data_IF_020094969982
#
_entry.id   IF_020094969982
#
_cell.length_a   1.000
_cell.length_b   1.000
_cell.length_c   1.000
_cell.angle_alpha   90.00
_cell.angle_beta   90.00
_cell.angle_gamma   90.00
#
_symmetry.space_group_name_H-M   'P 1'
#
loop_
_entity.id
_entity.type
_entity.pdbx_description
1 polymer ?
#
# COMPACT_ATOMS: atom_id res chain seq x y z
N UNK A 1 11.18 -10.20 1.66
CA UNK A 1 11.71 -9.17 1.87
C UNK A 1 10.37 -8.45 2.13
N UNK A 2 10.60 -7.34 2.70
CA UNK A 2 9.06 -6.42 3.17
C UNK A 2 8.48 -5.28 1.99
N UNK A 3 7.88 -4.77 1.92
CA UNK A 3 7.58 -3.83 0.80
C UNK A 3 8.74 -2.25 0.70
N UNK A 4 8.43 -2.17 2.16
CA UNK A 4 10.09 -1.08 2.51
C UNK A 4 10.91 -1.32 1.90
N UNK A 5 11.85 -2.63 2.43
CA UNK A 5 12.95 -3.21 1.95
C UNK A 5 13.18 -3.22 0.59
N UNK A 6 12.17 -3.31 -0.33
CA UNK A 6 12.20 -3.87 -1.45
C UNK A 6 12.46 -2.21 -2.29
N UNK A 7 11.53 -1.56 -1.69
CA UNK A 7 11.77 -0.18 -2.54
C UNK A 7 12.91 0.43 -2.18
N UNK A 8 13.33 0.71 -0.59
CA UNK A 8 14.31 0.94 -0.44
C UNK A 8 15.91 0.52 -0.96
N UNK A 9 15.77 -0.63 -1.40
CA UNK A 9 16.45 -1.09 -1.98
C UNK A 9 16.49 -0.95 -3.54
N UNK A 10 15.62 -0.82 -4.23
CA UNK A 10 15.81 -0.71 -5.39
C UNK A 10 15.58 0.89 -5.47
N UNK A 11 15.64 2.19 -5.13
CA UNK A 11 16.51 2.98 -5.24
C UNK A 11 17.39 3.46 -4.47
N UNK A 12 18.18 2.91 -3.35
CA UNK A 12 19.27 2.77 -3.61
C UNK A 12 20.40 2.16 -4.53
N UNK A 13 19.93 0.65 -5.40
CA UNK A 13 20.67 0.98 -7.03
C UNK A 13 20.94 1.75 -7.23
N UNK A 14 19.33 2.36 -7.78
CA UNK A 14 19.15 3.31 -8.75
C UNK A 14 20.63 4.68 -8.53
N UNK A 15 20.28 5.29 -6.98
CA UNK A 15 21.71 6.07 -6.48
C UNK A 15 22.46 5.93 -6.83
N UNK A 16 23.11 4.38 -6.40
CA UNK A 16 24.80 3.95 -6.31
C UNK A 16 24.87 3.91 -7.57
N UNK A 17 24.19 3.91 -8.98
CA UNK A 17 24.93 3.69 -9.84
C UNK A 17 24.39 5.20 -10.75
N UNK A 18 23.64 5.77 -10.39
CA UNK A 18 24.17 7.47 -10.62
C UNK A 18 24.89 8.32 -10.10
N UNK A 19 25.61 7.72 -8.55
CA UNK A 19 26.65 8.04 -8.45
C UNK A 19 27.82 7.94 -8.82
N UNK A 20 27.93 6.35 -9.27
CA UNK A 20 29.31 6.02 -10.13
C UNK A 20 29.29 6.66 -10.81
N UNK A 21 28.08 6.74 -12.13
CA UNK A 21 28.39 7.52 -13.33
C UNK A 21 28.56 9.27 -13.26
N UNK A 22 28.14 9.47 -12.10
CA UNK A 22 29.06 10.99 -11.72
C UNK A 22 29.91 11.20 -11.67
N UNK A 23 30.80 10.08 -10.59
CA UNK A 23 32.27 10.22 -10.35
C UNK A 23 32.95 9.50 -11.58
N UNK A 24 32.31 8.88 -12.36
CA UNK A 24 33.21 8.13 -13.58
C UNK A 24 33.25 9.70 -14.57
N UNK A 25 32.00 10.10 -15.13
CA UNK A 25 32.01 11.72 -15.38
C UNK A 25 33.02 12.44 -15.10
N UNK A 26 33.25 12.91 -13.58
CA UNK A 26 34.07 13.98 -12.97
C UNK A 26 35.29 13.57 -13.36
N UNK A 27 35.87 11.90 -13.09
CA UNK A 27 37.19 11.50 -13.62
C UNK A 27 37.33 11.97 -14.95
N UNK A 28 36.52 11.12 -15.46
CA UNK A 28 36.82 11.56 -17.51
C UNK A 28 37.22 12.64 -17.77
N UNK A 29 36.32 13.91 -17.38
CA UNK A 29 36.57 15.61 -17.63
C UNK A 29 37.57 15.75 -17.31
N UNK A 30 37.97 15.42 -15.77
CA UNK A 30 39.28 15.75 -15.33
C UNK A 30 40.67 15.15 -15.99
N UNK A 31 40.17 13.71 -16.55
CA UNK A 31 41.70 13.72 -18.06
C UNK A 31 41.53 14.32 -18.71
N UNK A 32 40.53 14.83 -19.93
CA UNK A 32 40.34 15.97 -21.01
C UNK A 32 40.59 17.22 -20.48
N UNK A 33 40.58 17.63 -19.20
CA UNK A 33 41.26 19.21 -18.52
C UNK A 33 42.79 19.25 -19.12
N UNK A 34 43.07 17.76 -18.16
CA UNK A 34 44.88 17.46 -18.00
C UNK A 34 45.06 17.88 -19.38
N UNK A 35 44.76 16.64 -20.76
CA UNK A 35 45.58 16.55 -21.61
C UNK A 35 45.52 18.10 -22.57
N UNK A 36 44.17 18.78 -22.17
CA UNK A 36 43.87 20.34 -23.00
C UNK A 36 45.04 20.95 -22.08
N UNK A 37 45.13 21.14 -21.06
CA UNK A 37 46.22 21.78 -20.34
C UNK A 37 47.66 21.27 -20.90
N UNK A 38 48.29 20.36 -20.98
CA UNK A 38 48.74 19.80 -21.80
C UNK A 38 49.20 20.76 -23.10
N UNK A 39 48.11 19.89 -24.09
CA UNK A 39 48.07 20.83 -24.98
C UNK A 39 48.38 22.17 -24.61
N UNK A 40 48.20 23.27 -24.51
CA UNK A 40 48.57 24.36 -24.26
C UNK A 40 49.88 24.75 -23.17
N UNK A 41 50.27 24.64 -22.74
CA UNK A 41 51.19 24.88 -21.93
C UNK A 41 52.39 24.01 -22.60
N UNK A 42 52.30 22.95 -22.98
CA UNK A 42 53.33 22.41 -23.68
C UNK A 42 53.87 21.90 -25.16
N UNK A 43 52.60 22.15 -25.63
CA UNK A 43 52.43 22.65 -27.04
C UNK A 43 52.67 24.23 -27.77
N UNK A 44 51.70 24.66 -27.31
CA UNK A 44 50.84 26.22 -27.59
C UNK A 44 52.13 27.23 -27.05
N UNK A 45 52.22 27.33 -25.84
CA UNK A 45 53.26 28.32 -25.43
C UNK A 45 54.49 28.45 -25.79
N UNK A 46 55.03 27.02 -25.96
CA UNK A 46 56.78 27.04 -26.46
C UNK A 46 56.77 28.05 -27.34
N UNK A 47 55.82 28.24 -28.61
CA UNK A 47 56.15 28.78 -30.21
C UNK A 47 55.76 30.20 -29.60
N UNK A 48 55.46 30.73 -28.65
CA UNK A 48 55.28 32.39 -28.34
C UNK A 48 56.77 32.38 -28.04
N UNK A 49 57.33 31.68 -27.31
CA UNK A 49 58.90 32.09 -26.89
C UNK A 49 59.80 31.55 -28.01
N UNK A 50 59.37 30.79 -29.02
CA UNK A 50 60.30 30.73 -30.09
C UNK A 50 60.21 32.00 -31.33
N UNK A 51 58.96 32.61 -30.82
CA UNK A 51 58.68 33.47 -31.79
C UNK A 51 59.30 34.87 -30.82
N UNK A 52 59.36 34.83 -29.93
CA UNK A 52 59.54 36.19 -29.24
C UNK A 52 61.30 36.63 -29.15
N UNK A 53 62.15 35.30 -29.01
CA UNK A 53 63.16 34.92 -29.08
C UNK A 53 63.76 35.01 -30.94
N UNK A 54 63.12 34.62 -32.00
CA UNK A 54 63.65 34.90 -33.19
C UNK A 54 63.11 36.75 -33.37
N UNK A 55 62.05 36.94 -33.04
CA UNK A 55 62.56 38.31 -32.87
C UNK A 55 63.37 39.14 -32.48
N UNK A 56 64.01 38.65 -31.12
CA UNK A 56 64.77 39.11 -30.53
C UNK A 56 66.37 39.21 -31.31
N UNK A 57 66.79 38.22 -31.73
CA UNK A 57 67.58 37.76 -32.88
C UNK A 57 67.49 38.85 -33.79
N UNK A 58 66.71 38.91 -34.61
CA UNK A 58 66.50 39.95 -36.19
C UNK A 58 66.66 41.12 -35.66
N UNK A 59 66.04 41.54 -34.29
CA UNK A 59 66.55 43.21 -34.04
C UNK A 59 67.93 43.42 -33.50
N UNK A 60 68.33 42.30 -32.74
CA UNK A 60 70.14 42.46 -32.53
C UNK A 60 70.59 42.28 -34.11
N UNK A 61 70.34 41.89 -34.99
CA UNK A 61 71.07 41.61 -36.11
C UNK A 61 70.84 42.97 -36.73
N UNK A 62 69.99 43.32 -36.79
CA UNK A 62 69.92 44.74 -37.05
C UNK A 62 70.52 45.96 -36.95
N UNK A 63 70.98 45.95 -35.23
CA UNK A 63 71.70 47.01 -34.80
C UNK A 63 73.19 46.80 -34.96
N UNK A 64 73.65 44.82 -35.27
CA UNK A 64 75.09 44.97 -36.31
C UNK A 64 75.04 45.57 -37.36
N UNK A 65 74.16 45.10 -38.28
CA UNK A 65 73.93 46.07 -39.73
C UNK A 65 74.26 47.56 -39.63
N UNK A 66 73.26 47.78 -38.80
CA UNK A 66 73.00 49.09 -38.31
C UNK A 66 74.29 50.14 -38.06
N UNK A 67 75.14 49.29 -37.33
CA UNK A 67 76.28 49.72 -36.91
C UNK A 67 77.35 49.62 -37.39
N UNK A 68 77.27 49.21 -38.70
CA UNK A 68 78.09 49.30 -39.87
C UNK A 68 78.26 50.49 -40.76
N UNK A 69 76.62 51.07 -40.70
CA UNK A 69 76.22 52.17 -41.65
C UNK A 69 76.24 53.29 -40.91
N UNK A 70 76.09 53.21 -39.90
CA UNK A 70 76.38 54.38 -39.02
C UNK A 70 77.00 54.34 -37.56
N UNK A 71 78.24 53.99 -38.00
CA UNK A 71 79.34 53.86 -36.35
C UNK A 71 79.20 54.62 -35.06
N UNK A 72 78.23 55.95 -35.37
CA UNK A 72 77.71 57.16 -34.14
C UNK A 72 77.00 56.97 -33.34
N UNK A 73 76.74 55.46 -33.85
CA UNK A 73 75.24 55.04 -32.77
C UNK A 73 75.50 53.82 -31.94
N UNK A 74 76.82 53.05 -32.37
CA UNK A 74 77.46 51.26 -32.14
C UNK A 74 76.90 52.16 -30.12
N UNK A 75 77.51 52.98 -29.26
CA UNK A 75 77.26 53.02 -28.63
C UNK A 75 75.86 52.93 -27.40
N UNK A 76 74.89 53.65 -28.23
CA UNK A 76 73.41 53.16 -28.40
C UNK A 76 72.92 52.06 -28.76
N UNK A 77 73.58 51.51 -29.54
CA UNK A 77 72.98 50.51 -30.47
C UNK A 77 73.11 49.02 -29.39
N UNK A 78 74.96 48.99 -28.91
CA UNK A 78 74.88 47.84 -27.68
C UNK A 78 73.99 47.95 -26.90
N UNK A 79 73.81 49.11 -26.21
CA UNK A 79 72.45 49.04 -25.02
C UNK A 79 71.78 48.53 -25.26
N UNK A 80 70.82 49.31 -26.34
CA UNK A 80 69.42 48.08 -26.95
C UNK A 80 69.62 46.80 -27.18
N UNK A 81 70.92 46.38 -27.62
CA UNK A 81 71.10 44.78 -27.88
C UNK A 81 70.96 44.30 -26.36
N UNK A 82 71.91 44.93 -25.43
CA UNK A 82 72.02 44.26 -24.01
C UNK A 82 70.46 44.27 -23.23
N UNK A 83 69.72 45.01 -23.38
CA UNK A 83 68.60 45.21 -23.15
C UNK A 83 67.52 44.48 -23.56
N UNK A 84 67.64 43.90 -25.19
CA UNK A 84 66.74 42.40 -26.07
C UNK A 84 67.50 41.44 -25.16
N UNK A 85 68.36 41.45 -24.91
CA UNK A 85 69.40 40.27 -24.35
C UNK A 85 68.60 39.52 -23.14
N UNK A 86 68.49 40.51 -22.60
CA UNK A 86 67.53 40.42 -21.09
C UNK A 86 66.34 40.21 -21.14
N UNK A 87 65.54 40.29 -22.25
CA UNK A 87 64.09 40.08 -22.49
C UNK A 87 64.37 38.52 -23.03
N UNK A 88 65.39 38.21 -24.01
CA UNK A 88 65.16 37.08 -24.27
C UNK A 88 65.73 36.08 -23.15
N UNK A 89 66.01 36.18 -22.29
CA UNK A 89 66.01 35.19 -21.32
C UNK A 89 64.88 34.94 -20.80
N UNK A 90 63.73 35.70 -20.65
CA UNK A 90 62.92 35.03 -20.57
C UNK A 90 61.98 34.19 -21.37
N UNK A 91 62.35 34.57 -22.11
CA UNK A 91 61.63 33.58 -23.31
C UNK A 91 62.58 32.13 -23.24
N UNK A 92 63.74 32.25 -23.40
CA UNK A 92 64.41 31.21 -22.90
C UNK A 92 63.73 30.02 -21.63
N UNK A 93 63.75 30.99 -20.03
CA UNK A 93 63.20 29.79 -19.53
C UNK A 93 62.15 29.56 -19.53
N UNK A 94 61.33 30.34 -20.10
CA UNK A 94 59.63 29.92 -20.18
C UNK A 94 59.72 28.42 -21.46
N UNK A 95 60.64 28.54 -22.48
CA UNK A 95 61.06 27.36 -23.40
C UNK A 95 61.49 26.18 -22.61
N UNK A 96 62.73 26.61 -21.47
CA UNK A 96 63.47 25.35 -20.95
C UNK A 96 62.11 24.29 -20.34
N UNK A 97 61.23 24.97 -19.57
CA UNK A 97 60.45 24.55 -18.64
C UNK A 97 59.24 23.72 -19.19
N UNK A 98 59.03 23.91 -20.97
CA UNK A 98 57.94 23.07 -21.60
C UNK A 98 58.91 22.27 -22.35
N UNK A 99 59.76 21.97 -22.00
CA UNK A 99 60.54 20.62 -22.85
C UNK A 99 60.14 19.63 -22.50
N UNK A 100 59.35 18.28 -23.25
CA UNK A 100 58.78 17.21 -22.84
C UNK A 100 59.28 16.36 -23.41
N UNK A 101 60.22 16.06 -24.55
CA UNK A 101 60.63 15.27 -25.23
C UNK A 101 62.17 15.53 -25.25
N UNK A 102 63.26 14.29 -26.02
CA UNK A 102 64.88 14.59 -25.70
C UNK A 102 65.08 15.28 -27.24
N UNK A 103 64.33 15.52 -28.38
CA UNK A 103 64.41 16.48 -29.66
C UNK A 103 64.75 17.50 -29.53
N UNK A 104 63.00 17.87 -29.01
CA UNK A 104 63.26 19.21 -28.27
C UNK A 104 63.84 20.02 -27.72
N UNK A 105 64.89 19.03 -26.60
CA UNK A 105 65.91 19.16 -25.91
C UNK A 105 66.91 19.44 -26.46
N UNK A 106 67.58 18.51 -27.79
CA UNK A 106 68.41 18.16 -28.44
C UNK A 106 68.49 20.06 -29.27
N UNK A 107 67.07 20.57 -29.78
CA UNK A 107 67.01 21.62 -30.51
C UNK A 107 67.26 22.84 -29.85
N UNK A 108 67.33 22.44 -28.74
CA UNK A 108 66.90 24.09 -27.59
C UNK A 108 68.51 24.11 -26.85
N UNK A 109 69.28 23.44 -26.67
CA UNK A 109 70.70 22.91 -26.76
C UNK A 109 71.58 23.42 -27.88
N UNK A 110 71.03 23.10 -29.45
CA UNK A 110 71.38 23.39 -30.51
C UNK A 110 71.63 24.89 -30.82
N UNK A 111 70.04 25.44 -30.39
CA UNK A 111 69.69 26.89 -30.33
C UNK A 111 70.37 27.53 -29.77
N UNK A 112 70.95 27.20 -28.49
CA UNK A 112 71.47 28.20 -27.29
C UNK A 112 72.99 27.97 -27.19
N UNK A 113 73.52 26.76 -28.21
CA UNK A 113 75.12 26.68 -29.13
C UNK A 113 75.27 28.36 -30.05
N UNK A 114 74.34 27.77 -30.63
CA UNK A 114 74.26 28.93 -32.08
C UNK A 114 74.48 30.53 -31.59
N UNK A 115 73.53 30.75 -30.47
CA UNK A 115 72.72 32.20 -30.09
C UNK A 115 74.25 32.54 -29.54
N UNK A 116 74.95 31.56 -28.75
CA UNK A 116 76.12 31.86 -28.07
C UNK A 116 77.24 31.74 -29.14
N UNK A 117 77.18 31.95 -30.56
CA UNK A 117 77.98 32.19 -31.58
C UNK A 117 77.12 33.89 -32.59
N UNK A 118 76.19 33.49 -32.38
CA UNK A 118 75.80 34.95 -32.46
C UNK A 118 76.29 36.22 -31.91
N UNK A 119 76.17 36.21 -30.64
CA UNK A 119 76.71 37.19 -29.52
C UNK A 119 78.22 37.65 -29.62
N UNK A 120 78.61 36.29 -29.96
CA UNK A 120 80.23 36.49 -29.98
C UNK A 120 80.85 37.64 -31.34
N UNK A 121 79.83 37.10 -32.32
CA UNK A 121 80.16 37.72 -33.49
C UNK A 121 79.70 38.61 -33.64
N UNK A 122 78.10 39.20 -33.26
CA UNK A 122 77.95 40.57 -32.76
C UNK A 122 78.59 41.60 -32.44
N UNK A 123 79.22 41.13 -31.31
CA UNK A 123 80.14 41.75 -30.20
C UNK A 123 81.50 42.19 -31.16
N UNK A 124 81.97 41.53 -32.30
CA UNK A 124 83.26 41.59 -32.77
C UNK A 124 82.56 43.03 -34.22
N UNK A 125 81.71 42.57 -34.78
CA UNK A 125 80.84 43.25 -35.42
C UNK A 125 80.86 44.98 -35.38
N UNK A 126 80.33 45.09 -33.88
CA UNK A 126 80.28 46.70 -32.52
C UNK A 126 81.89 46.90 -32.26
N UNK A 127 82.42 45.94 -32.49
CA UNK A 127 84.21 46.58 -32.16
C UNK A 127 84.72 47.39 -33.65
N UNK A 128 84.87 46.05 -34.64
CA UNK A 128 85.19 46.92 -35.96
C UNK A 128 84.44 48.22 -36.28
N UNK A 129 83.25 48.34 -36.19
CA UNK A 129 82.57 49.38 -36.29
C UNK A 129 82.88 50.62 -35.87
N UNK A 130 83.31 50.64 -33.74
CA UNK A 130 83.34 51.49 -33.60
C UNK A 130 84.97 51.62 -33.59
N UNK A 131 85.78 51.08 -34.14
CA UNK A 131 87.17 50.89 -35.04
C UNK A 131 87.59 51.69 -36.28
N UNK A 132 86.37 51.96 -36.88
CA UNK A 132 86.09 52.50 -38.25
C UNK A 132 86.26 51.38 -39.47
N UNK A 133 87.06 50.27 -38.53
CA UNK A 133 87.26 49.30 -39.57
C UNK A 133 86.00 48.31 -40.84
N UNK A 134 84.96 49.04 -41.42
CA UNK A 134 84.05 48.92 -41.70
C UNK A 134 84.15 47.94 -42.69
N UNK A 135 84.91 47.56 -43.80
CA UNK A 135 85.36 46.68 -44.81
C UNK A 135 85.12 45.20 -44.21
N UNK A 136 85.97 45.03 -42.62
CA UNK A 136 86.23 43.86 -41.93
C UNK A 136 84.77 43.50 -41.38
N UNK A 137 84.33 44.29 -41.14
CA UNK A 137 82.89 44.63 -40.51
C UNK A 137 81.68 44.08 -41.29
N UNK A 138 81.65 44.45 -42.34
CA UNK A 138 81.18 43.41 -43.54
C UNK A 138 81.50 42.39 -44.22
N UNK A 139 82.38 41.64 -43.85
CA UNK A 139 82.83 41.07 -44.70
C UNK A 139 82.52 39.55 -43.39
N UNK A 140 82.64 40.00 -42.31
CA UNK A 140 82.13 39.16 -40.99
C UNK A 140 80.36 38.89 -41.09
N UNK A 141 80.07 40.45 -41.52
CA UNK A 141 78.57 40.49 -41.19
C UNK A 141 77.76 39.45 -42.40
N UNK A 142 78.18 39.72 -43.47
CA UNK A 142 78.42 39.11 -44.88
C UNK A 142 78.48 37.16 -44.72
N UNK A 143 79.26 37.09 -44.26
CA UNK A 143 80.38 35.89 -43.78
C UNK A 143 79.80 34.82 -43.05
N UNK A 144 80.24 35.06 -41.81
CA UNK A 144 80.21 34.04 -41.02
C UNK A 144 78.86 34.31 -39.90
N UNK A 145 78.89 35.58 -39.48
CA UNK A 145 77.47 36.27 -39.01
C UNK A 145 76.31 35.79 -39.34
N UNK A 146 75.90 35.67 -41.14
CA UNK A 146 74.88 35.40 -41.87
C UNK A 146 74.53 33.82 -41.70
N UNK A 147 75.82 33.16 -41.60
CA UNK A 147 75.46 31.28 -41.97
C UNK A 147 75.39 30.93 -40.38
N UNK A 148 75.61 31.58 -39.29
CA UNK A 148 75.19 31.67 -37.69
C UNK A 148 73.65 31.96 -37.62
N UNK A 149 73.15 33.38 -38.26
CA UNK A 149 71.55 33.72 -38.33
C UNK A 149 70.83 32.91 -39.21
N UNK A 150 71.07 32.13 -40.58
CA UNK A 150 70.69 31.43 -41.23
C UNK A 150 70.40 29.61 -40.35
N UNK A 151 71.13 29.58 -39.86
CA UNK A 151 71.43 28.40 -38.59
C UNK A 151 70.44 28.28 -37.35
N UNK A 152 70.28 29.34 -36.81
CA UNK A 152 69.66 29.62 -35.78
C UNK A 152 67.69 29.98 -35.99
N UNK A 153 67.56 30.37 -37.61
CA UNK A 153 66.47 30.52 -37.96
C UNK A 153 66.03 28.96 -38.75
N UNK A 154 66.95 28.11 -39.15
CA UNK A 154 66.35 26.92 -39.31
C UNK A 154 65.98 26.02 -37.88
N UNK A 155 66.84 26.14 -37.08
CA UNK A 155 66.68 25.05 -35.79
C UNK A 155 65.53 26.13 -35.12
N UNK A 156 65.21 26.90 -35.23
CA UNK A 156 63.78 27.71 -34.89
C UNK A 156 62.87 27.31 -35.57
N UNK A 157 62.90 26.58 -36.86
CA UNK A 157 61.67 25.91 -37.95
C UNK A 157 61.72 24.88 -37.48
N UNK A 158 63.03 24.29 -37.40
CA UNK A 158 62.52 22.95 -36.92
C UNK A 158 62.03 23.06 -35.51
N UNK A 159 62.49 23.42 -34.34
CA UNK A 159 61.55 23.81 -33.38
C UNK A 159 60.03 24.07 -33.35
N UNK A 160 59.58 24.32 -34.23
CA UNK A 160 58.16 25.21 -34.73
C UNK A 160 57.39 24.21 -35.34
N UNK A 161 58.26 23.30 -35.98
CA UNK A 161 57.53 22.09 -36.58
C UNK A 161 57.72 20.77 -35.81
N UNK A 162 58.19 20.97 -35.05
CA UNK A 162 57.96 19.80 -33.74
C UNK A 162 56.70 19.81 -32.69
N UNK A 163 56.89 21.55 -32.25
CA UNK A 163 55.76 21.96 -31.28
C UNK A 163 54.45 21.27 -32.32
N UNK A 164 54.27 22.05 -33.66
CA UNK A 164 53.37 21.82 -34.57
C UNK A 164 52.92 20.75 -34.53
N UNK A 165 53.70 19.57 -35.09
CA UNK A 165 53.20 18.04 -35.28
C UNK A 165 53.07 17.58 -33.80
N UNK A 166 53.39 17.59 -32.61
CA UNK A 166 52.98 17.55 -31.18
C UNK A 166 51.89 17.85 -30.85
N UNK A 167 51.60 19.53 -31.27
CA UNK A 167 50.56 19.77 -30.74
C UNK A 167 49.34 18.98 -31.97
N UNK A 168 49.62 18.89 -32.88
CA UNK A 168 48.60 18.29 -33.65
C UNK A 168 48.23 16.74 -33.54
N UNK A 169 48.98 15.88 -33.44
CA UNK A 169 48.93 14.43 -32.44
C UNK A 169 48.37 14.66 -31.31
N UNK A 170 48.67 15.42 -30.10
CA UNK A 170 47.86 15.40 -29.08
C UNK A 170 46.44 16.26 -29.25
N UNK A 171 45.65 17.03 -30.17
CA UNK A 171 44.47 17.00 -30.47
C UNK A 171 43.62 16.30 -31.01
N UNK A 172 44.70 15.04 -32.00
CA UNK A 172 44.04 13.78 -32.29
C UNK A 172 43.63 12.69 -31.24
N UNK A 173 44.81 12.78 -30.44
CA UNK A 173 44.81 11.67 -29.00
C UNK A 173 43.41 12.23 -28.03
N UNK A 174 42.87 13.98 -28.27
CA UNK A 174 42.48 14.08 -27.26
C UNK A 174 40.75 14.30 -27.71
N UNK A 175 41.01 14.10 -29.03
CA UNK A 175 39.42 14.11 -29.50
C UNK A 175 38.88 12.46 -29.80
N UNK A 176 39.98 11.71 -29.93
CA UNK A 176 39.82 10.00 -29.45
C UNK A 176 39.44 10.05 -27.95
N UNK A 177 40.26 10.55 -27.47
CA UNK A 177 39.77 10.28 -25.83
C UNK A 177 38.24 11.01 -25.60
N UNK A 178 38.09 11.75 -25.89
CA UNK A 178 36.79 12.38 -25.91
C UNK A 178 35.88 11.90 -26.30
N UNK A 179 36.09 11.03 -27.73
CA UNK A 179 35.30 10.10 -28.28
C UNK A 179 34.60 8.63 -27.49
N UNK A 180 36.05 7.97 -27.13
CA UNK A 180 35.71 7.31 -26.54
C UNK A 180 35.11 7.03 -25.31
N UNK A 181 35.32 7.89 -24.57
CA UNK A 181 34.92 8.61 -23.36
C UNK A 181 33.30 8.88 -23.17
N UNK A 182 32.82 9.17 -23.99
CA UNK A 182 31.57 10.00 -24.42
C UNK A 182 30.67 8.92 -25.01
N UNK A 183 31.39 7.66 -25.76
CA UNK A 183 30.82 6.48 -26.13
C UNK A 183 30.63 5.59 -24.96
N UNK A 184 31.79 5.73 -24.06
CA UNK A 184 31.47 4.63 -23.11
C UNK A 184 30.35 5.39 -21.92
N UNK A 185 30.74 6.54 -21.60
CA UNK A 185 29.58 7.09 -20.49
C UNK A 185 28.03 6.68 -21.32
N UNK A 186 27.83 6.94 -22.87
CA UNK A 186 26.42 7.29 -23.34
C UNK A 186 25.65 5.67 -22.84
N UNK A 187 26.97 4.16 -23.07
CA UNK A 187 26.89 2.97 -22.82
C UNK A 187 26.12 2.62 -21.81
N UNK A 188 27.13 3.41 -20.56
CA UNK A 188 26.89 3.33 -19.71
C UNK A 188 25.77 3.58 -18.71
N UNK A 189 24.99 4.95 -19.16
CA UNK A 189 24.47 5.23 -19.06
C UNK A 189 22.56 4.68 -19.54
N UNK A 190 23.31 4.38 -20.78
CA UNK A 190 21.78 3.32 -21.41
C UNK A 190 21.77 1.99 -20.33
N UNK A 191 22.54 1.04 -20.06
CA UNK A 191 22.24 0.12 -19.05
C UNK A 191 22.01 1.02 -18.05
N UNK A 192 22.12 1.28 -17.26
CA UNK A 192 21.63 1.98 -16.02
C UNK A 192 20.11 2.35 -16.13
N UNK A 193 19.67 3.11 -17.35
CA UNK A 193 18.25 3.39 -17.80
C UNK A 193 17.60 2.23 -17.49
N UNK A 194 18.28 1.29 -18.54
CA UNK A 194 17.50 -0.26 -19.06
C UNK A 194 17.25 -0.72 -17.65
N UNK A 195 18.18 -1.00 -16.86
CA UNK A 195 18.44 -1.92 -15.48
C UNK A 195 17.05 -0.65 -14.30
N UNK A 196 17.25 0.38 -14.44
CA UNK A 196 16.30 1.45 -13.48
C UNK A 196 14.97 1.07 -14.26
N UNK A 197 14.63 0.62 -15.51
CA UNK A 197 13.02 0.58 -15.98
C UNK A 197 13.27 -1.32 -15.40
N UNK A 198 13.45 -2.05 -15.73
CA UNK A 198 13.47 -3.22 -15.40
C UNK A 198 13.23 -3.47 -14.05
N UNK A 199 14.02 -2.94 -12.88
CA UNK A 199 13.58 -3.05 -11.49
C UNK A 199 12.26 -2.27 -11.43
N UNK A 200 11.99 -0.96 -12.02
CA UNK A 200 10.56 -0.18 -11.82
C UNK A 200 9.14 -1.48 -12.00
N UNK A 201 9.72 -1.69 -13.42
CA UNK A 201 8.80 -3.03 -13.53
C UNK A 201 8.69 -4.09 -12.83
N UNK A 202 9.31 -4.61 -12.04
CA UNK A 202 9.72 -5.97 -11.29
C UNK A 202 9.06 -5.30 -9.86
N UNK A 203 9.36 -4.14 -9.56
CA UNK A 203 8.46 -3.50 -8.09
C UNK A 203 7.37 -3.10 -8.39
N UNK A 204 6.54 -2.71 -9.65
CA UNK A 204 5.53 -2.59 -9.88
C UNK A 204 4.66 -3.90 -10.07
N UNK A 205 5.19 -4.67 -10.41
CA UNK A 205 4.72 -6.15 -10.72
C UNK A 205 4.39 -6.94 -9.57
N UNK A 206 5.41 -6.32 -8.55
CA UNK A 206 5.30 -7.25 -7.54
C UNK A 206 4.93 -6.57 -5.85
N UNK A 207 4.12 -5.15 -6.45
CA UNK A 207 3.24 -4.57 -5.52
C UNK A 207 1.86 -3.72 -5.93
N UNK A 208 1.76 -3.25 -7.25
CA UNK A 208 0.70 -2.87 -7.77
C UNK A 208 -0.24 -4.24 -7.79
N UNK A 209 -0.06 -4.98 -8.48
CA UNK A 209 -0.97 -5.79 -9.01
C UNK A 209 -1.41 -6.67 -8.21
N UNK A 210 -0.58 -7.29 -6.99
CA UNK A 210 -1.30 -8.02 -6.17
C UNK A 210 -1.89 -7.32 -4.87
N UNK A 211 -1.78 -5.75 -5.16
CA UNK A 211 -2.46 -4.50 -4.55
C UNK A 211 -3.99 -4.78 -5.22
N UNK A 212 -3.86 -5.14 -6.57
CA UNK A 212 -5.09 -4.69 -7.53
C UNK A 212 -5.97 -5.65 -7.20
N UNK A 213 -5.60 -7.05 -6.66
CA UNK A 213 -6.23 -8.33 -6.60
C UNK A 213 -6.93 -7.89 -4.99
N UNK A 214 -6.23 -7.45 -4.14
CA UNK A 214 -7.10 -7.07 -3.10
C UNK A 214 -7.95 -5.98 -3.16
N UNK A 215 -7.94 -4.98 -3.84
CA UNK A 215 -8.91 -4.27 -4.11
C UNK A 215 -10.66 -4.78 -4.87
N UNK A 216 -10.08 -5.96 -5.55
CA UNK A 216 -10.75 -6.30 -6.44
C UNK A 216 -11.72 -7.53 -5.53
N UNK A 217 -11.29 -8.01 -4.57
CA UNK A 217 -11.75 -8.61 -3.72
C UNK A 217 -12.82 -7.98 -2.56
N UNK A 218 -11.96 -7.01 -2.14
CA UNK A 218 -12.81 -6.00 -1.47
C UNK A 218 -14.02 -5.16 -2.07
N UNK A 219 -14.06 -5.12 -3.34
CA UNK A 219 -15.15 -4.72 -4.15
C UNK A 219 -16.06 -5.45 -4.20
N UNK A 220 -16.27 -7.24 -4.23
CA UNK A 220 -16.51 -8.12 -4.42
C UNK A 220 -17.08 -8.53 -3.01
N UNK A 221 -16.49 -8.59 -1.96
CA UNK A 221 -17.39 -8.40 -0.64
C UNK A 221 -18.01 -7.21 -0.34
N UNK A 222 -18.10 -6.09 -0.39
CA UNK A 222 -18.91 -4.93 -0.65
C UNK A 222 -20.06 -4.92 -1.25
N UNK A 223 -20.46 -6.05 -2.47
CA UNK A 223 -20.96 -6.21 -2.96
C UNK A 223 -22.05 -7.50 -2.94
N UNK A 224 -21.68 -8.57 -1.72
CA UNK A 224 -22.63 -9.33 -0.82
C UNK A 224 -21.49 -10.95 -1.29
N UNK A 225 -20.74 -10.42 -2.74
CA UNK A 225 -19.84 -11.65 -3.15
C UNK A 225 -18.95 -12.08 -2.65
N UNK A 226 -19.09 -12.68 -1.28
CA UNK A 226 -18.49 -13.61 -0.50
C UNK A 226 -17.64 -15.13 -1.20
N UNK A 227 -17.89 -15.47 -2.47
CA UNK A 227 -18.13 -16.36 -2.43
C UNK A 227 -16.07 -17.24 -3.23
N UNK A 228 -15.34 -16.15 -3.47
CA UNK A 228 -14.17 -16.05 -4.34
C UNK A 228 -13.03 -16.01 -3.45
N UNK A 229 -12.41 -17.41 -2.89
CA UNK A 229 -11.49 -17.08 -2.40
C UNK A 229 -9.93 -16.58 -2.31
N UNK A 230 -9.07 -15.96 -1.78
CA UNK A 230 -7.95 -15.00 -2.43
C UNK A 230 -7.36 -16.38 -2.59
N UNK A 231 -6.23 -15.76 -4.18
CA UNK A 231 -5.30 -16.87 -4.45
C UNK A 231 -4.42 -17.27 -3.61
N UNK A 232 -4.50 -18.55 -3.46
CA UNK A 232 -3.05 -18.87 -2.36
C UNK A 232 -1.24 -18.18 -2.31
N UNK A 233 -1.11 -18.18 -3.49
CA UNK A 233 0.29 -17.26 -3.71
C UNK A 233 -0.09 -16.30 -2.66
N UNK A 234 -0.97 -15.44 -2.65
CA UNK A 234 -0.85 -14.68 -2.26
C UNK A 234 -0.67 -14.79 -0.43
N UNK A 235 -1.80 -15.81 -0.29
CA UNK A 235 -1.64 -16.45 1.70
C UNK A 235 -0.07 -16.64 1.86
N UNK A 236 0.75 -17.23 0.69
CA UNK A 236 2.45 -17.86 1.22
C UNK A 236 2.96 -16.60 0.96
N UNK A 237 2.52 -15.35 1.19
CA UNK A 237 3.49 -14.33 0.53
C UNK A 237 3.73 -14.22 2.09
N UNK A 238 5.84 -14.50 2.24
CA UNK A 238 6.12 -13.38 3.65
C UNK A 238 6.28 -11.90 4.04
N UNK A 239 5.48 -11.28 3.10
CA UNK A 239 5.76 -9.76 3.37
C UNK A 239 3.93 -8.74 3.66
N UNK A 240 3.98 -7.80 3.84
CA UNK A 240 3.02 -6.74 4.44
C UNK A 240 1.76 -7.50 3.22
N UNK A 241 1.99 -7.38 2.22
CA UNK A 241 0.62 -8.00 0.96
C UNK A 241 0.24 -9.31 1.27
N UNK A 242 1.28 -9.69 1.94
CA UNK A 242 0.86 -11.47 2.60
C UNK A 242 -0.08 -11.23 3.66
N UNK A 243 -0.06 -10.76 4.58
CA UNK A 243 -0.20 -10.14 6.37
C UNK A 243 -2.22 -9.50 5.36
N UNK A 244 -1.59 -8.73 4.21
CA UNK A 244 -3.12 -7.71 3.97
C UNK A 244 -4.05 -9.01 3.38
N UNK A 245 -3.51 -9.90 2.85
CA UNK A 245 -4.29 -11.35 1.93
C UNK A 245 -4.68 -12.05 3.25
N UNK A 246 -4.31 -12.18 4.07
CA UNK A 246 -4.23 -13.24 5.51
C UNK A 246 -5.59 -12.44 6.22
N UNK A 247 -5.37 -11.44 6.41
CA UNK A 247 -6.17 -10.57 6.87
C UNK A 247 -7.67 -10.29 6.03
N UNK A 248 -7.88 -10.27 4.81
CA UNK A 248 -8.78 -10.03 4.44
C UNK A 248 -9.72 -11.71 4.19
N UNK A 249 -8.32 -12.90 3.84
CA UNK A 249 -9.21 -13.89 4.19
C UNK A 249 -9.86 -14.48 5.36
N UNK A 250 -9.52 -13.98 6.31
CA UNK A 250 -10.22 -14.04 7.60
C UNK A 250 -11.28 -12.88 7.73
N UNK A 251 -11.41 -12.51 7.22
CA UNK A 251 -12.53 -11.24 7.40
C UNK A 251 -13.82 -11.84 6.38
N UNK A 252 -13.03 -12.53 4.91
CA UNK A 252 -14.37 -12.91 3.78
C UNK A 252 -14.95 -13.99 5.07
N UNK A 253 -14.40 -15.25 5.52
CA UNK A 253 -14.81 -16.36 6.19
C UNK A 253 -15.33 -15.76 7.44
N UNK A 254 -14.84 -14.83 8.54
CA UNK A 254 -16.40 -14.48 9.38
C UNK A 254 -17.59 -14.22 8.82
N UNK A 255 -17.27 -13.17 8.10
CA UNK A 255 -18.14 -12.41 6.94
C UNK A 255 -19.56 -13.49 6.58
N UNK A 256 -18.83 -15.02 5.88
CA UNK A 256 -19.86 -15.96 5.33
C UNK A 256 -20.66 -16.74 6.57
N UNK A 257 -19.15 -16.95 7.97
CA UNK A 257 -20.08 -17.68 8.60
C UNK A 257 -21.39 -16.70 9.66
N UNK A 258 -21.06 -15.43 9.81
CA UNK A 258 -22.16 -14.40 10.06
C UNK A 258 -23.39 -14.71 8.99
N UNK A 259 -23.11 -14.93 7.36
CA UNK A 259 -24.63 -14.67 6.55
C UNK A 259 -25.06 -16.50 7.36
N UNK A 260 -24.13 -17.55 7.40
CA UNK A 260 -24.54 -18.48 7.94
C UNK A 260 -25.80 -18.32 8.68
N UNK A 261 -24.99 -17.97 9.91
CA UNK A 261 -25.55 -18.02 11.37
C UNK A 261 -26.77 -17.26 10.79
N UNK A 262 -26.85 -16.42 10.32
CA UNK A 262 -28.26 -14.99 9.94
C UNK A 262 -29.43 -16.14 9.24
N UNK A 263 -28.79 -16.97 8.24
CA UNK A 263 -29.76 -18.24 7.71
C UNK A 263 -30.47 -18.74 7.82
N UNK A 264 -29.35 -19.66 9.10
CA UNK A 264 -29.76 -20.51 9.98
C UNK A 264 -30.52 -19.88 11.19
N UNK A 265 -30.71 -18.66 11.46
CA UNK A 265 -32.17 -18.26 12.20
C UNK A 265 -32.94 -18.06 11.45
N UNK A 266 -32.92 -17.16 10.71
CA UNK A 266 -34.29 -17.43 9.68
C UNK A 266 -35.54 -18.05 9.17
N UNK A 267 -33.83 -19.66 8.77
CA UNK A 267 -35.12 -20.73 9.02
C UNK A 267 -35.85 -21.48 10.29
N UNK A 268 -35.26 -21.21 11.00
CA UNK A 268 -35.77 -21.58 13.06
C UNK A 268 -36.88 -20.37 12.85
N UNK A 269 -36.87 -19.14 12.32
CA UNK A 269 -37.71 -18.43 12.82
C UNK A 269 -39.43 -18.44 11.82
N UNK A 270 -38.78 -18.76 10.29
CA UNK A 270 -40.14 -19.74 9.10
C UNK A 270 -40.86 -20.64 9.65
N UNK A 271 -39.31 -21.21 10.09
CA UNK A 271 -40.20 -23.00 11.08
C UNK A 271 -41.12 -22.95 12.24
N UNK A 272 -40.50 -21.69 12.73
CA UNK A 272 -41.41 -21.58 14.37
C UNK A 272 -42.70 -20.94 13.62
N UNK A 273 -42.96 -20.04 13.19
CA UNK A 273 -43.86 -19.50 12.43
C UNK A 273 -45.13 -20.32 11.64
N UNK A 274 -44.60 -21.40 10.81
CA UNK A 274 -45.31 -22.54 9.98
C UNK A 274 -45.99 -23.23 11.20
N UNK A 275 -45.15 -23.76 12.80
CA UNK A 275 -45.61 -24.29 13.63
C UNK A 275 -46.94 -23.39 14.87
N UNK A 276 -46.98 -21.92 14.57
CA UNK A 276 -47.26 -21.24 15.37
C UNK A 276 -48.44 -21.33 14.51
N UNK A 277 -49.14 -20.73 13.09
CA UNK A 277 -49.57 -20.63 12.17
C UNK A 277 -50.97 -22.06 12.48
N UNK A 278 -50.18 -23.36 12.44
CA UNK A 278 -50.74 -24.03 12.66
C UNK A 278 -51.48 -24.83 13.85
N UNK A 279 -50.75 -24.40 15.12
CA UNK A 279 -51.35 -24.29 16.47
C UNK A 279 -52.36 -23.18 16.48
N UNK A 280 -52.54 -21.68 15.70
CA UNK A 280 -53.22 -20.80 16.13
C UNK A 280 -54.78 -21.43 15.75
N UNK A 281 -54.20 -22.24 14.20
CA UNK A 281 -55.60 -23.04 13.51
C UNK A 281 -56.18 -23.92 14.81
N UNK A 282 -55.69 -24.62 14.98
CA UNK A 282 -56.16 -25.67 16.19
C UNK A 282 -56.72 -24.96 17.25
N UNK A 283 -56.59 -23.87 17.35
CA UNK A 283 -56.86 -23.32 18.73
C UNK A 283 -58.10 -22.34 18.23
N UNK A 284 -58.29 -22.17 16.83
CA UNK A 284 -59.64 -21.71 16.56
C UNK A 284 -60.02 -22.53 16.31
N UNK A 285 -60.32 -23.52 15.69
CA UNK A 285 -61.45 -25.09 15.33
C UNK A 285 -61.67 -25.34 16.84
N UNK A 286 -61.05 -25.53 18.02
CA UNK A 286 -61.25 -25.81 19.52
C UNK A 286 -62.20 -24.87 20.08
N UNK A 287 -61.94 -23.52 19.92
CA UNK A 287 -62.69 -22.32 20.35
C UNK A 287 -64.29 -22.53 19.48
N UNK A 288 -63.85 -23.18 18.79
CA UNK A 288 -65.43 -23.15 17.79
C UNK A 288 -65.87 -24.14 18.04
N UNK A 289 -65.61 -25.29 18.37
CA UNK A 289 -66.75 -26.23 19.56
C UNK A 289 -66.36 -26.57 20.39
N UNK A 290 -65.78 -25.32 21.15
CA UNK A 290 -66.18 -25.06 22.96
C UNK A 290 -67.02 -24.04 22.84
N UNK A 291 -67.25 -23.37 21.47
CA UNK A 291 -68.71 -22.45 21.60
C UNK A 291 -69.64 -23.04 21.04
N UNK A 292 -69.58 -23.73 20.44
CA UNK A 292 -71.09 -25.09 20.18
C UNK A 292 -71.11 -25.44 20.99
N UNK A 293 -70.14 -25.93 22.34
CA UNK A 293 -70.76 -27.21 23.59
C UNK A 293 -71.10 -25.92 24.17
N UNK A 294 -70.72 -24.79 24.55
CA UNK A 294 -71.61 -23.72 25.29
C UNK A 294 -73.14 -24.02 24.97
N UNK A 295 -73.35 -23.61 23.57
CA UNK A 295 -74.44 -23.21 23.01
C UNK A 295 -75.20 -24.37 23.53
N UNK A 296 -74.67 -25.72 23.37
CA UNK A 296 -75.66 -26.71 23.88
C UNK A 296 -75.45 -27.08 25.06
N UNK A 297 -75.04 -26.80 25.88
CA UNK A 297 -75.23 -26.53 27.72
C UNK A 297 -75.99 -25.92 28.28
N UNK A 298 -76.21 -24.14 26.96
CA UNK A 298 -76.70 -23.47 27.23
C UNK A 298 -78.40 -23.72 27.33
N UNK A 299 -78.63 -24.15 25.62
CA UNK A 299 -80.10 -25.43 25.43
C UNK A 299 -80.49 -26.51 27.02
N UNK A 300 -79.35 -27.29 27.51
CA UNK A 300 -79.36 -28.38 27.86
C UNK A 300 -80.46 -27.56 29.59
N UNK A 301 -79.53 -26.61 29.78
CA UNK A 301 -79.73 -25.35 30.82
C UNK A 301 -81.35 -24.76 30.91
N UNK A 302 -81.75 -24.24 29.52
CA UNK A 302 -83.36 -23.90 29.68
C UNK A 302 -84.05 -25.42 29.57
N UNK A 303 -84.03 -26.32 29.04
CA UNK A 303 -84.70 -27.50 28.92
C UNK A 303 -84.33 -27.76 30.22
N UNK A 304 -83.46 -27.69 31.71
CA UNK A 304 -83.63 -27.74 32.83
C UNK A 304 -84.41 -27.25 33.60
N UNK A 305 -84.24 -25.91 33.21
CA UNK A 305 -85.35 -25.00 33.86
C UNK A 305 -86.49 -25.35 33.43
N UNK A 306 -87.08 -25.50 32.38
CA UNK A 306 -88.60 -26.04 31.87
C UNK A 306 -88.88 -27.12 32.82
N UNK A 307 -88.10 -28.19 32.91
CA UNK A 307 -87.73 -29.54 33.66
C UNK A 307 -88.79 -29.02 35.48
N UNK A 308 -87.49 -27.79 35.93
CA UNK A 308 -87.60 -27.83 37.59
C UNK A 308 -89.20 -27.43 37.63
N UNK A 309 -89.37 -26.11 36.66
CA UNK A 309 -90.60 -25.43 36.85
C UNK A 309 -91.67 -26.96 36.62
N UNK A 310 -91.47 -27.27 35.54
CA UNK A 310 -92.76 -28.67 35.92
C UNK A 310 -92.84 -29.95 37.34
N UNK A 311 -92.06 -29.59 37.35
CA UNK A 311 -91.42 -30.19 38.99
C UNK A 311 -91.75 -29.52 40.25
N UNK A 312 -91.85 -28.91 40.40
CA UNK A 312 -92.32 -27.49 41.53
C UNK A 312 -94.14 -27.25 40.91
N UNK A 313 -94.80 -27.70 39.74
CA UNK A 313 -96.07 -27.54 39.68
C UNK A 313 -96.83 -28.85 39.99
N UNK A 314 -96.13 -30.16 39.61
CA UNK A 314 -96.21 -31.10 40.29
C UNK A 314 -96.44 -31.43 41.81
N UNK A 315 -95.15 -30.32 42.48
CA UNK A 315 -95.63 -30.82 43.51
C UNK A 315 -96.61 -30.18 44.43
N UNK A 316 -96.63 -28.48 43.89
CA UNK A 316 -97.69 -28.16 44.43
C UNK A 316 -99.20 -28.76 44.11
N UNK A 317 -99.23 -29.51 42.92
CA UNK A 317 -100.22 -30.48 43.03
C UNK A 317 -100.58 -31.81 44.01
N UNK A 318 -99.45 -32.19 44.13
CA UNK A 318 -99.19 -33.37 45.23
C UNK A 318 -99.68 -32.89 46.69
N UNK A 319 -98.95 -31.58 47.26
CA UNK A 319 -99.41 -30.90 48.15
C UNK A 319 -101.03 -31.00 48.06
N UNK A 320 -101.80 -30.28 47.19
CA UNK A 320 -102.68 -30.02 46.88
C UNK A 320 -103.36 -30.96 47.42
N UNK A 321 -102.87 -32.45 46.44
CA UNK A 321 -103.83 -33.70 46.45
C UNK A 321 -103.87 -34.46 48.27
N UNK A 322 -102.27 -34.43 48.77
CA UNK A 322 -101.96 -35.21 50.20
C UNK A 322 -103.13 -34.20 51.20
N UNK A 323 -103.46 -32.60 50.96
CA UNK A 323 -104.02 -31.84 51.50
C UNK A 323 -105.21 -32.40 51.96
N UNK A 324 -105.75 -32.95 50.65
CA UNK A 324 -107.63 -33.38 50.46
C UNK A 324 -107.70 -34.68 50.96
N UNK A 325 -106.79 -35.38 50.85
CA UNK A 325 -106.67 -36.96 51.11
C UNK A 325 -106.56 -36.75 52.48
N UNK A 326 -105.78 -35.96 53.85
CA UNK A 326 -106.10 -35.89 55.07
C UNK A 326 -107.10 -35.04 55.66
N UNK A 327 -107.64 -34.42 54.66
CA UNK A 327 -109.00 -33.85 55.24
C UNK A 327 -109.92 -34.97 55.15
N UNK A 328 -110.45 -36.08 53.91
CA UNK A 328 -110.50 -37.38 54.11
C UNK A 328 -110.67 -38.30 54.70
N UNK A 329 -109.26 -38.65 55.22
CA UNK A 329 -108.86 -39.37 56.08
C UNK A 329 -109.71 -38.84 57.71
N UNK A 330 -109.64 -37.31 58.06
CA UNK A 330 -110.31 -37.04 59.30
C UNK A 330 -111.63 -37.45 59.31
N UNK A 331 -112.39 -37.41 58.29
CA UNK A 331 -113.81 -38.00 57.80
C UNK A 331 -113.72 -39.12 57.98
N UNK A 332 -113.30 -40.03 57.62
CA UNK A 332 -113.29 -41.49 57.84
C UNK A 332 -112.77 -41.90 59.30
N UNK A 333 -112.36 -41.03 60.10
CA UNK A 333 -111.97 -41.26 61.40
C UNK A 333 -112.95 -41.14 62.60
N UNK A 334 -114.24 -39.80 62.39
CA UNK A 334 -115.28 -39.80 62.30
C UNK A 334 -116.31 -40.95 62.59
N UNK A 335 -116.05 -41.14 61.41
CA UNK A 335 -117.17 -42.28 61.24
C UNK A 335 -116.62 -43.72 61.71
N UNK A 336 -115.30 -43.86 62.15
CA UNK A 336 -115.24 -45.11 62.89
C UNK A 336 -115.44 -44.83 64.24
N UNK A 337 -114.95 -43.63 65.18
CA UNK A 337 -115.51 -43.16 66.19
C UNK A 337 -116.98 -43.43 66.36
N UNK A 338 -118.04 -42.83 65.34
CA UNK A 338 -119.32 -43.42 65.76
C UNK A 338 -119.85 -44.81 65.32
N UNK A 339 -119.22 -45.88 64.44
CA UNK A 339 -119.24 -47.32 64.76
C UNK A 339 -118.88 -47.89 66.27
N UNK A 340 -117.58 -47.24 66.63
CA UNK A 340 -117.31 -47.71 68.12
C UNK A 340 -118.30 -47.28 69.46
N UNK A 341 -118.87 -46.14 68.96
CA UNK A 341 -120.06 -45.97 70.21
C UNK A 341 -121.15 -46.77 70.13
N UNK A 342 -121.80 -47.35 68.80
CA UNK A 342 -123.07 -47.67 68.28
C UNK A 342 -122.09 -49.52 68.86
N UNK A 343 -120.73 -49.70 68.72
CA UNK A 343 -120.65 -51.17 69.13
C UNK A 343 -120.64 -51.17 70.97
N UNK A 344 -120.63 -49.87 71.65
CA UNK A 344 -120.41 -50.39 73.27
C UNK A 344 -121.91 -50.05 73.72
N UNK A 345 -122.67 -50.00 72.96
CA UNK A 345 -124.38 -50.39 73.01
C UNK A 345 -124.98 -51.26 72.80
N UNK A 346 -124.39 -52.01 71.87
CA UNK A 346 -124.24 -53.38 71.50
C UNK A 346 -123.61 -54.35 72.71
N UNK A 347 -122.89 -54.14 73.33
CA UNK A 347 -122.05 -54.85 74.80
C UNK A 347 -123.01 -54.57 75.67
N UNK A 348 -123.30 -53.07 75.93
CA UNK A 348 -124.37 -52.97 77.31
C UNK A 348 -125.86 -54.07 76.80
N UNK A 349 -126.49 -54.07 75.65
CA UNK A 349 -127.46 -54.82 75.30
C UNK A 349 -126.86 -56.24 75.11
N UNK A 350 -125.92 -56.75 75.04
CA UNK A 350 -125.58 -58.32 75.56
C UNK A 350 -125.61 -58.41 77.08
N UNK A 351 -124.96 -57.44 77.50
CA UNK A 351 -124.77 -57.52 79.17
C UNK A 351 -126.44 -57.65 79.85
N UNK A 352 -127.09 -57.16 79.48
CA UNK A 352 -128.72 -57.18 79.77
C UNK A 352 -129.24 -58.45 79.46
N UNK A 353 -128.91 -58.99 78.19
CA UNK A 353 -129.32 -60.61 77.62
C UNK A 353 -128.88 -61.64 78.62
N UNK A 354 -127.59 -61.02 78.67
CA UNK A 354 -126.64 -62.55 79.83
C UNK A 354 -127.48 -62.27 81.26
N UNK A 355 -128.17 -61.16 81.75
CA UNK A 355 -128.63 -61.44 83.21
C UNK A 355 -129.76 -62.21 82.70
N UNK A 356 -130.98 -61.70 81.98
CA UNK A 356 -132.00 -62.66 81.62
C UNK A 356 -131.79 -64.11 81.28
N UNK A 357 -130.72 -64.36 80.76
CA UNK A 357 -130.22 -66.01 80.44
C UNK A 357 -130.39 -66.27 81.92
N UNK A 358 -129.11 -66.01 82.78
CA UNK A 358 -129.45 -66.27 84.43
C UNK A 358 -130.08 -66.84 85.15
N UNK A 359 -131.42 -65.51 84.75
CA UNK A 359 -132.79 -65.52 85.57
C UNK A 359 -133.71 -66.81 85.04
N UNK A 360 -133.16 -67.14 83.20
CA UNK A 360 -134.06 -68.14 82.98
C UNK A 360 -133.77 -69.54 83.65
N UNK A 361 -132.21 -69.45 83.42
CA UNK A 361 -131.52 -70.82 83.99
C UNK A 361 -131.40 -71.34 85.15
N UNK A 362 -131.87 -69.81 86.33
CA UNK A 362 -132.78 -70.12 87.77
C UNK A 362 -133.70 -70.94 87.94
N UNK A 363 -134.90 -70.40 86.80
CA UNK A 363 -136.54 -70.98 87.13
C UNK A 363 -136.43 -71.93 86.73
N UNK A 364 -135.56 -72.78 85.41
CA UNK A 364 -135.33 -73.99 84.88
C UNK A 364 -135.12 -74.94 85.94
N UNK A 365 -134.35 -74.76 86.61
CA UNK A 365 -133.60 -75.88 87.61
C UNK A 365 -134.55 -75.92 88.96
N UNK A 366 -135.21 -74.82 89.34
CA UNK A 366 -136.28 -75.00 90.01
C UNK A 366 -137.43 -75.62 89.78
N UNK A 367 -138.10 -75.83 88.62
CA UNK A 367 -138.82 -76.82 87.85
C UNK A 367 -138.43 -77.90 87.74
N UNK A 368 -137.26 -78.31 87.42
CA UNK A 368 -137.20 -79.61 87.56
C UNK A 368 -136.66 -80.17 88.88
N UNK A 369 -136.87 -79.22 89.93
CA UNK A 369 -136.34 -80.02 91.27
C UNK A 369 -137.58 -80.45 92.19
N UNK A 370 -138.98 -79.64 91.70
CA UNK A 370 -140.45 -80.12 91.74
C UNK A 370 -140.84 -81.49 90.75
N UNK A 371 -140.38 -81.72 90.24
CA UNK A 371 -140.93 -83.17 89.39
C UNK A 371 -140.76 -84.60 89.71
N UNK A 372 -139.53 -84.32 90.79
CA UNK A 372 -138.79 -85.75 91.69
C UNK A 372 -139.53 -86.04 92.51
N UNK A 373 -140.70 -85.37 93.00
CA UNK A 373 -141.33 -85.63 94.36
C UNK A 373 -142.69 -85.96 94.50
#
# INVERSE_FOLDING_TARGET
MKISGKLVMGFVVVALLGAAMGVFGIISLRRVDAADTFLYEKMTVPLGAVAEFGSAINRQRAYGLTAIISPELVPSLKKSAAEREQAMMHAKEVYEETIVNEEDRALFAKLLKEEASFDEELGRIFDLAERGLLAQAVELAEGDFEKTVVAINHTMDEMVAEHVAGAKATAEDNAALTNSTTALMLTVMSIITVLSIIIGVLLSRSISKPLGVAVTHLGEMARGDLRNDIPAMYLKRPDEIGSLAKALDTLSNDLRRIVEDILSASDQVSSGSEQMASTAQQLSQGAAEQAASAEEVSSSVEEMAATVKQNTDNSLATESIASKSSGVAELGGRSVMESVTAMNEIAAKISIIDEIARQTNLLALNAAIEAAR
#
